data_IF_314191324312
#
_entry.id   IF_314191324312
#
_cell.length_a   1.000
_cell.length_b   1.000
_cell.length_c   1.000
_cell.angle_alpha   90.00
_cell.angle_beta   90.00
_cell.angle_gamma   90.00
#
_symmetry.space_group_name_H-M   'P 1'
#
loop_
_entity.id
_entity.type
_entity.pdbx_description
1 polymer ?
#
# COMPACT_ATOMS: atom_id res chain seq x y z
N UNK A 1 -0.84 -38.98 22.25
CA UNK A 1 -0.88 -40.55 22.04
C UNK A 1 -2.79 -40.68 22.06
N UNK A 2 -3.11 -40.67 20.65
CA UNK A 2 -2.80 -40.70 19.33
C UNK A 2 -4.44 -40.52 18.27
N UNK A 3 -3.95 -39.65 17.73
CA UNK A 3 -3.78 -40.06 15.63
C UNK A 3 -4.57 -40.71 14.95
N UNK A 4 -5.08 -40.07 14.37
CA UNK A 4 -5.66 -40.75 12.80
C UNK A 4 -6.68 -41.43 12.33
N UNK A 5 -7.59 -41.78 11.77
CA UNK A 5 -7.97 -40.86 10.39
C UNK A 5 -9.05 -41.80 9.66
N UNK A 6 -9.44 -41.08 8.58
CA UNK A 6 -10.09 -41.73 7.31
C UNK A 6 -11.79 -41.62 7.63
N UNK A 7 -11.71 -39.99 6.31
CA UNK A 7 -12.91 -40.31 5.19
C UNK A 7 -13.69 -41.21 5.15
N UNK A 8 -14.87 -40.87 3.91
CA UNK A 8 -15.24 -40.05 3.71
C UNK A 8 -16.71 -40.47 3.15
N UNK A 9 -17.89 -39.56 2.12
CA UNK A 9 -18.38 -39.31 1.37
C UNK A 9 -19.28 -38.26 1.34
N UNK A 10 -19.76 -36.98 0.19
CA UNK A 10 -20.52 -36.25 -0.61
C UNK A 10 -22.08 -36.59 -0.74
N UNK A 11 -23.18 -36.08 -0.42
CA UNK A 11 -24.55 -36.16 -0.60
C UNK A 11 -24.50 -34.37 -2.00
N UNK A 12 -24.23 -34.25 -3.48
CA UNK A 12 -25.13 -34.47 -4.67
C UNK A 12 -25.96 -33.23 -4.66
N UNK A 13 -25.62 -32.95 -5.79
CA UNK A 13 -26.67 -31.68 -6.99
C UNK A 13 -27.26 -30.87 -5.73
N UNK A 14 -26.84 -29.74 -5.93
CA UNK A 14 -27.42 -27.67 -6.11
C UNK A 14 -28.38 -28.43 -7.12
N UNK A 15 -30.18 -27.97 -7.16
CA UNK A 15 -30.71 -27.31 -8.10
C UNK A 15 -32.08 -27.22 -7.46
N UNK A 16 -32.44 -26.10 -7.42
CA UNK A 16 -33.90 -25.51 -7.51
C UNK A 16 -34.00 -23.83 -7.48
N UNK A 17 -34.34 -23.78 -8.75
CA UNK A 17 -35.01 -22.44 -9.24
C UNK A 17 -36.15 -21.76 -8.39
N UNK A 18 -36.04 -20.88 -8.01
CA UNK A 18 -37.34 -19.78 -8.00
C UNK A 18 -36.68 -18.27 -8.28
N UNK A 19 -37.13 -17.66 -8.88
CA UNK A 19 -37.47 -16.31 -9.85
C UNK A 19 -37.68 -15.20 -9.16
N UNK A 20 -37.08 -14.13 -8.91
CA UNK A 20 -37.82 -12.75 -9.06
C UNK A 20 -37.58 -12.02 -7.60
N UNK A 21 -37.53 -10.80 -7.34
CA UNK A 21 -37.72 -9.56 -6.20
C UNK A 21 -37.31 -9.58 -4.93
N UNK A 22 -36.78 -8.62 -5.06
CA UNK A 22 -36.33 -7.83 -3.75
C UNK A 22 -36.51 -9.08 -2.07
N UNK A 23 -35.47 -8.24 -1.86
CA UNK A 23 -34.56 -7.44 -0.30
C UNK A 23 -33.46 -7.89 0.04
N UNK A 24 -32.36 -7.24 0.18
CA UNK A 24 -31.28 -7.31 1.06
C UNK A 24 -31.37 -7.89 2.61
N UNK A 25 -30.69 -9.20 3.15
CA UNK A 25 -30.86 -9.31 4.62
C UNK A 25 -29.77 -8.26 5.35
N UNK A 26 -30.23 -7.80 6.46
CA UNK A 26 -29.83 -7.50 7.62
C UNK A 26 -28.16 -7.52 7.59
N UNK A 27 -27.73 -7.02 7.82
CA UNK A 27 -26.17 -6.65 8.63
C UNK A 27 -26.14 -7.27 10.31
N UNK A 28 -25.83 -8.35 10.49
CA UNK A 28 -26.04 -8.61 11.78
C UNK A 28 -24.70 -9.32 12.23
N UNK A 29 -24.27 -8.70 13.67
CA UNK A 29 -22.90 -9.58 14.40
C UNK A 29 -21.32 -9.51 14.05
N UNK A 30 -21.04 -8.37 13.63
CA UNK A 30 -19.35 -8.37 13.97
C UNK A 30 -19.13 -7.90 15.28
N UNK A 31 -19.03 -9.20 15.83
CA UNK A 31 -18.25 -9.68 17.35
C UNK A 31 -17.97 -10.60 17.40
N UNK A 32 -16.53 -10.90 17.07
CA UNK A 32 -15.63 -11.51 17.27
C UNK A 32 -14.29 -11.25 16.69
N UNK A 33 -13.54 -10.32 15.81
CA UNK A 33 -12.39 -10.28 15.24
C UNK A 33 -10.76 -9.78 16.18
N UNK A 34 -10.14 -10.61 16.30
CA UNK A 34 -8.84 -10.09 16.65
C UNK A 34 -8.19 -10.94 15.00
N UNK A 35 -6.70 -10.68 14.80
CA UNK A 35 -5.88 -9.32 14.74
C UNK A 35 -5.21 -9.49 13.15
N UNK A 36 -5.22 -10.24 12.11
CA UNK A 36 -5.01 -10.26 11.33
C UNK A 36 -5.56 -10.93 9.92
N UNK A 37 -5.68 -10.16 9.05
CA UNK A 37 -5.87 -10.86 7.77
C UNK A 37 -7.06 -10.66 7.08
N UNK A 38 -8.15 -10.76 6.32
CA UNK A 38 -9.03 -11.22 5.48
C UNK A 38 -10.16 -10.17 5.43
N UNK A 39 -10.30 -8.98 4.57
CA UNK A 39 -11.72 -8.67 4.09
C UNK A 39 -11.88 -9.23 3.04
N UNK A 40 -13.00 -9.96 3.01
CA UNK A 40 -13.42 -10.23 1.35
C UNK A 40 -14.33 -9.02 0.59
N UNK A 41 -13.65 -9.11 -0.52
CA UNK A 41 -14.66 -8.58 -1.74
C UNK A 41 -15.48 -9.38 -2.51
N UNK A 42 -16.45 -9.67 -2.27
CA UNK A 42 -17.12 -10.62 -3.13
C UNK A 42 -17.50 -9.59 -4.58
N UNK A 43 -17.03 -10.08 -5.40
CA UNK A 43 -17.67 -9.78 -7.12
C UNK A 43 -18.04 -11.21 -7.41
N UNK A 44 -19.84 -10.60 -7.78
CA UNK A 44 -20.62 -11.99 -8.61
C UNK A 44 -20.25 -11.80 -9.91
N UNK A 45 -19.25 -11.20 -10.74
CA UNK A 45 -18.78 -11.54 -12.14
C UNK A 45 -17.50 -12.15 -11.98
N UNK A 46 -16.57 -11.92 -11.35
CA UNK A 46 -15.53 -12.50 -11.06
C UNK A 46 -14.73 -13.43 -10.04
N UNK A 47 -15.69 -13.52 -9.07
CA UNK A 47 -14.63 -14.40 -7.96
C UNK A 47 -13.67 -13.94 -7.20
N UNK A 48 -13.20 -14.37 -6.31
CA UNK A 48 -12.46 -14.04 -5.18
C UNK A 48 -11.48 -13.70 -5.59
N UNK A 49 -10.91 -12.19 -5.33
CA UNK A 49 -9.40 -12.00 -5.93
C UNK A 49 -8.88 -11.50 -4.60
N UNK A 50 -7.81 -12.48 -4.73
CA UNK A 50 -6.31 -11.98 -3.78
C UNK A 50 -5.88 -11.49 -4.59
N UNK A 51 -5.70 -9.79 -4.04
CA UNK A 51 -4.98 -9.23 -3.92
C UNK A 51 -3.43 -8.79 -3.35
N UNK A 52 -2.50 -9.65 -3.09
CA UNK A 52 -1.20 -9.64 -2.27
C UNK A 52 -0.50 -8.18 -1.87
N UNK A 53 -0.34 -8.09 -1.30
CA UNK A 53 0.44 -6.94 -0.38
C UNK A 53 1.42 -5.84 -1.82
N UNK A 54 2.43 -7.53 -1.70
CA UNK A 54 3.36 -6.81 -2.73
C UNK A 54 2.86 -6.25 -3.82
N UNK A 55 2.20 -6.90 -4.86
CA UNK A 55 1.28 -6.60 -6.12
C UNK A 55 0.85 -5.02 -6.26
N UNK A 56 0.26 -5.08 -4.93
CA UNK A 56 -0.28 -3.49 -4.38
C UNK A 56 1.33 -2.55 -4.43
N UNK A 57 1.90 -2.70 -3.66
CA UNK A 57 2.79 -1.57 -3.48
C UNK A 57 3.71 -1.30 -5.08
N UNK A 58 3.75 -2.57 -5.69
CA UNK A 58 4.50 -2.14 -6.94
C UNK A 58 3.55 -1.29 -8.16
N UNK A 59 2.40 -1.60 -7.85
CA UNK A 59 1.42 -0.58 -8.88
C UNK A 59 1.43 0.64 -8.25
N UNK A 60 1.46 0.45 -7.12
CA UNK A 60 1.71 2.09 -6.09
C UNK A 60 2.67 2.84 -6.87
N UNK A 61 3.78 2.35 -6.73
CA UNK A 61 5.01 2.78 -6.81
C UNK A 61 4.98 3.63 -8.48
N UNK A 62 4.60 2.48 -9.58
CA UNK A 62 4.44 3.13 -10.76
C UNK A 62 3.61 3.77 -10.93
N UNK A 63 2.30 4.18 -10.20
CA UNK A 63 1.23 5.56 -10.31
C UNK A 63 2.11 6.69 -10.01
N UNK A 64 3.24 6.02 -8.41
CA UNK A 64 3.61 7.13 -8.05
C UNK A 64 4.68 8.44 -8.65
N UNK A 65 5.36 7.45 -9.53
CA UNK A 65 6.44 8.06 -10.74
C UNK A 65 5.91 8.80 -11.43
N UNK A 66 4.30 8.57 -12.14
CA UNK A 66 3.70 9.32 -13.02
C UNK A 66 3.11 10.63 -12.22
N UNK A 67 2.56 10.74 -11.16
CA UNK A 67 2.61 11.79 -10.35
C UNK A 67 3.71 12.62 -10.19
N UNK A 68 4.76 12.04 -9.67
CA UNK A 68 5.94 12.85 -9.33
C UNK A 68 6.59 13.39 -10.60
N UNK A 69 6.46 12.84 -11.79
CA UNK A 69 6.88 13.37 -13.32
C UNK A 69 5.98 14.45 -13.63
N UNK A 70 4.66 14.65 -13.11
CA UNK A 70 3.74 15.41 -13.73
C UNK A 70 3.62 16.90 -13.15
N UNK A 71 4.14 16.45 -11.76
CA UNK A 71 4.33 17.32 -10.53
C UNK A 71 5.54 18.38 -11.00
N UNK A 72 6.29 17.90 -11.90
CA UNK A 72 6.92 18.45 -12.35
C UNK A 72 9.16 17.98 -11.45
N UNK A 73 8.90 16.89 -11.24
CA UNK A 73 9.89 16.40 -10.18
C UNK A 73 10.74 15.61 -11.28
N UNK A 74 12.14 15.48 -11.69
CA UNK A 74 12.96 14.65 -12.39
C UNK A 74 13.43 13.41 -11.17
N UNK A 75 12.58 12.23 -11.75
CA UNK A 75 13.01 11.18 -11.14
C UNK A 75 14.88 10.26 -10.83
N UNK A 76 15.80 10.67 -9.87
CA UNK A 76 16.84 10.35 -9.73
C UNK A 76 17.21 8.40 -9.75
N UNK A 77 16.31 8.49 -8.91
CA UNK A 77 16.54 7.07 -8.66
C UNK A 77 14.91 6.10 -7.91
N UNK A 78 14.69 5.26 -8.20
CA UNK A 78 13.82 4.15 -7.13
C UNK A 78 14.13 3.08 -6.36
N UNK A 79 13.93 2.29 -6.08
CA UNK A 79 14.07 1.77 -4.64
C UNK A 79 15.82 1.72 -4.44
N UNK A 80 16.36 2.76 -3.75
CA UNK A 80 17.29 2.70 -2.96
C UNK A 80 17.60 2.29 -1.88
N UNK A 81 18.61 1.51 -2.10
CA UNK A 81 19.19 0.60 -0.70
C UNK A 81 20.23 0.87 -0.26
N UNK A 82 19.91 1.47 1.18
CA UNK A 82 21.21 1.92 2.49
C UNK A 82 21.90 0.63 2.93
N UNK A 83 21.80 -1.03 2.33
CA UNK A 83 22.14 -2.32 3.33
C UNK A 83 21.47 -2.52 4.36
N UNK A 84 21.71 -2.37 5.53
CA UNK A 84 21.23 -2.85 6.35
C UNK A 84 20.28 -1.53 6.89
N UNK A 85 20.40 -0.32 6.83
CA UNK A 85 20.06 1.14 7.36
C UNK A 85 18.18 1.13 6.95
N UNK A 86 17.88 0.56 5.45
CA UNK A 86 16.89 0.60 4.64
C UNK A 86 16.65 1.00 3.57
N UNK A 87 15.71 1.23 3.30
CA UNK A 87 15.65 1.46 1.67
C UNK A 87 14.77 2.95 1.80
N UNK A 88 14.76 3.42 0.50
CA UNK A 88 13.77 4.97 -0.16
C UNK A 88 12.96 4.43 -1.41
N UNK A 89 11.88 4.58 -1.57
CA UNK A 89 11.15 4.33 -2.53
C UNK A 89 11.65 4.86 -3.86
N UNK A 90 11.03 6.22 -3.82
CA UNK A 90 11.76 7.55 -5.10
C UNK A 90 12.49 8.31 -3.85
N UNK A 91 14.03 8.45 -5.42
CA UNK A 91 14.49 9.53 -4.82
C UNK A 91 14.37 10.71 -6.22
N UNK A 92 13.54 11.81 -5.91
CA UNK A 92 13.45 13.03 -7.02
C UNK A 92 14.59 14.34 -6.97
N UNK A 93 14.17 14.93 -8.34
CA UNK A 93 14.62 16.33 -8.09
C UNK A 93 13.77 17.50 -8.12
N UNK A 94 13.72 18.53 -7.44
CA UNK A 94 12.90 19.82 -7.91
C UNK A 94 14.02 20.80 -8.04
N UNK A 95 14.50 21.33 -9.33
CA UNK A 95 15.71 22.60 -9.03
C UNK A 95 16.88 21.98 -8.49
N UNK A 96 17.44 22.80 -7.47
CA UNK A 96 18.59 22.06 -6.64
C UNK A 96 17.95 21.90 -5.35
N UNK A 97 16.72 21.09 -4.83
CA UNK A 97 16.62 20.08 -4.12
C UNK A 97 15.91 18.56 -4.10
N UNK A 98 16.64 18.10 -3.34
CA UNK A 98 16.54 16.38 -3.53
C UNK A 98 15.12 16.33 -2.88
N UNK A 99 14.72 15.45 -2.93
CA UNK A 99 12.68 15.04 -2.57
C UNK A 99 12.88 13.24 -2.62
N UNK A 100 13.41 13.32 -1.35
CA UNK A 100 13.23 11.48 -0.77
C UNK A 100 11.74 11.24 -0.82
N UNK A 101 11.18 10.35 -0.78
CA UNK A 101 9.59 10.28 -1.27
C UNK A 101 9.32 8.76 -0.83
N UNK A 102 8.84 8.89 -0.08
CA UNK A 102 7.91 7.05 0.90
C UNK A 102 6.82 7.03 -0.03
N UNK A 103 6.40 5.98 -0.56
CA UNK A 103 5.16 5.86 -1.35
C UNK A 103 4.38 4.74 -0.20
N UNK A 104 3.40 5.05 0.01
CA UNK A 104 2.54 4.43 0.84
C UNK A 104 0.79 4.01 0.29
N UNK A 105 0.64 2.97 -0.87
CA UNK A 105 -0.52 2.48 -1.23
C UNK A 105 -1.19 1.80 -0.61
N UNK A 106 -2.43 1.71 -0.57
CA UNK A 106 -3.57 0.83 0.08
C UNK A 106 -5.06 0.87 -0.72
N UNK A 107 -5.58 -0.67 -0.63
CA UNK A 107 -6.87 -0.70 -1.37
C UNK A 107 -7.93 -0.61 -0.41
N UNK A 108 -8.56 0.42 -0.46
CA UNK A 108 -9.79 0.58 0.85
C UNK A 108 -10.48 1.95 0.49
N UNK A 109 -11.94 1.57 0.39
CA UNK A 109 -12.68 2.92 0.72
C UNK A 109 -13.01 3.71 2.03
N UNK A 110 -12.58 2.39 2.84
CA UNK A 110 -12.33 3.33 4.98
C UNK A 110 -11.25 4.15 5.25
N UNK A 111 -11.68 5.04 5.68
CA UNK A 111 -10.76 6.62 6.44
C UNK A 111 -9.99 6.01 7.09
N UNK A 112 -8.29 6.71 7.35
CA UNK A 112 -7.97 7.35 8.19
C UNK A 112 -6.97 8.44 7.72
N UNK A 113 -6.40 9.21 8.54
CA UNK A 113 -5.91 10.37 8.20
C UNK A 113 -4.13 9.69 7.66
N UNK A 114 -3.29 10.49 6.85
CA UNK A 114 -2.53 9.73 5.93
C UNK A 114 -1.17 10.30 7.12
N UNK A 115 -1.58 11.08 8.09
CA UNK A 115 -0.54 11.12 8.89
C UNK A 115 -0.55 10.61 10.24
N UNK A 116 -1.20 9.41 10.36
CA UNK A 116 -1.28 8.47 11.36
C UNK A 116 -0.15 7.09 10.73
N UNK A 117 -0.02 7.48 9.66
CA UNK A 117 0.33 6.21 8.83
C UNK A 117 2.14 5.31 8.61
N UNK A 118 2.88 6.69 9.86
CA UNK A 118 4.53 6.82 9.35
C UNK A 118 4.84 6.44 10.73
N UNK A 119 5.09 5.61 11.10
CA UNK A 119 5.92 5.20 12.35
C UNK A 119 7.16 6.31 13.03
N UNK A 120 7.50 6.89 14.11
CA UNK A 120 8.45 7.59 14.32
C UNK A 120 10.01 6.81 13.86
N UNK A 121 9.68 5.41 14.44
CA UNK A 121 11.00 4.13 14.02
C UNK A 121 10.90 4.40 12.30
N UNK A 122 10.06 4.35 11.60
CA UNK A 122 10.38 4.63 9.88
C UNK A 122 10.57 5.83 9.71
N UNK A 123 10.22 7.12 10.13
CA UNK A 123 10.47 8.76 9.82
C UNK A 123 12.27 8.25 10.11
N UNK A 124 12.64 8.15 11.29
CA UNK A 124 14.02 8.41 11.45
C UNK A 124 15.05 7.10 10.58
N UNK A 125 14.41 5.83 10.19
CA UNK A 125 15.19 5.24 9.27
C UNK A 125 15.32 6.20 7.80
N UNK A 126 14.02 6.57 7.26
CA UNK A 126 13.68 7.38 6.30
C UNK A 126 15.11 8.49 6.17
N UNK A 127 15.06 9.03 7.53
CA UNK A 127 16.60 9.96 7.61
C UNK A 127 17.57 9.93 7.36
N UNK A 128 18.22 8.41 8.18
CA UNK A 128 19.52 7.96 8.17
C UNK A 128 19.83 7.12 6.57
N UNK A 129 18.63 7.03 5.92
CA UNK A 129 18.39 6.16 4.54
C UNK A 129 19.16 7.74 3.64
N UNK A 130 18.41 8.88 3.75
CA UNK A 130 18.36 10.01 3.04
C UNK A 130 19.65 10.39 3.44
N UNK A 131 20.58 10.42 4.73
CA UNK A 131 21.79 10.93 4.97
C UNK A 131 22.96 10.14 4.57
N UNK A 132 22.68 8.52 4.42
CA UNK A 132 23.44 7.62 3.81
C UNK A 132 23.73 7.80 2.09
N UNK A 133 22.52 7.88 1.32
CA UNK A 133 22.37 8.67 0.58
C UNK A 133 23.26 10.06 -0.11
N UNK A 134 23.23 10.97 0.38
CA UNK A 134 24.13 12.27 0.44
C UNK A 134 25.54 12.14 1.08
N UNK A 135 25.86 11.29 1.50
CA UNK A 135 27.32 11.03 1.89
C UNK A 135 27.83 9.92 1.05
N UNK A 136 27.15 9.21 0.70
CA UNK A 136 27.73 8.13 -0.69
C UNK A 136 28.18 9.19 -1.89
N UNK A 137 26.56 9.46 -2.18
CA UNK A 137 26.92 10.79 -3.63
C UNK A 137 28.15 11.95 -3.08
N UNK A 138 28.53 12.21 -2.00
CA UNK A 138 29.18 13.39 -2.35
C UNK A 138 28.52 15.03 -2.27
N UNK A 139 27.53 14.61 -1.67
CA UNK A 139 26.66 15.84 -1.71
C UNK A 139 26.04 16.39 -0.51
N UNK A 140 27.08 17.19 0.03
CA UNK A 140 27.57 17.00 1.53
C UNK A 140 26.38 18.51 1.96
N UNK A 141 26.41 19.07 1.25
CA UNK A 141 25.91 20.53 1.27
C UNK A 141 24.01 20.42 -0.02
N UNK A 142 23.71 19.53 -0.47
CA UNK A 142 22.60 19.14 -1.36
C UNK A 142 21.27 19.50 0.23
N UNK A 143 20.90 20.59 -0.32
CA UNK A 143 19.21 20.70 0.32
C UNK A 143 18.45 19.60 -0.49
N UNK A 144 18.06 18.89 1.13
CA UNK A 144 16.54 18.05 0.74
C UNK A 144 15.65 18.27 2.19
N UNK A 145 14.12 17.54 1.37
CA UNK A 145 13.35 16.63 2.04
C UNK A 145 12.89 15.39 2.08
N UNK A 146 12.00 15.13 3.24
CA UNK A 146 11.52 13.96 2.93
C UNK A 146 10.08 14.05 2.75
N UNK A 147 9.31 13.46 1.90
CA UNK A 147 7.91 13.27 1.52
C UNK A 147 7.61 12.28 1.38
N UNK A 148 6.15 12.43 1.81
CA UNK A 148 5.03 11.15 2.39
C UNK A 148 4.03 11.06 0.63
N UNK A 149 3.99 10.08 -0.75
CA UNK A 149 3.11 10.31 -1.55
C UNK A 149 2.28 8.40 -0.85
N UNK A 150 0.94 9.55 -0.38
CA UNK A 150 -0.21 7.88 -0.07
C UNK A 150 -1.17 8.17 -1.25
N UNK A 151 -1.34 6.69 -1.48
CA UNK A 151 -2.26 6.26 -2.63
C UNK A 151 -3.38 5.56 -2.19
N UNK A 152 -4.83 6.13 -2.54
CA UNK A 152 -5.62 4.52 -2.19
C UNK A 152 -6.11 4.47 -3.60
N UNK A 153 -5.94 3.17 -3.80
CA UNK A 153 -6.51 2.68 -5.19
C UNK A 153 -8.03 1.59 -4.66
N UNK A 154 -8.60 1.67 -5.95
CA UNK A 154 -9.77 0.95 -5.81
C UNK A 154 -9.18 -0.56 -6.40
N UNK A 155 -9.93 -1.59 -6.91
CA UNK A 155 -10.04 -3.12 -6.96
C UNK A 155 -9.38 -3.00 -8.62
N UNK A 156 -9.61 -2.08 -9.61
CA UNK A 156 -9.39 -2.06 -10.97
C UNK A 156 -7.78 -0.87 -11.18
N UNK A 157 -6.83 -0.92 -9.72
CA UNK A 157 -5.73 0.10 -9.36
C UNK A 157 -6.05 1.39 -10.26
N UNK A 158 -7.57 1.69 -9.96
CA UNK A 158 -7.60 3.13 -10.18
C UNK A 158 -7.38 4.46 -9.07
N UNK A 159 -6.85 5.41 -8.95
CA UNK A 159 -6.55 5.99 -7.50
C UNK A 159 -7.75 6.53 -7.69
N UNK A 160 -8.28 6.32 -6.45
CA UNK A 160 -9.82 7.10 -5.80
C UNK A 160 -9.30 8.14 -4.53
N UNK A 161 -8.07 8.01 -3.89
CA UNK A 161 -7.34 9.18 -3.15
C UNK A 161 -5.72 9.31 -3.14
N UNK A 162 -5.32 10.42 -3.47
CA UNK A 162 -3.91 10.80 -3.45
C UNK A 162 -3.81 12.04 -2.27
N UNK A 163 -2.84 11.22 -1.92
CA UNK A 163 -2.20 12.81 -0.72
C UNK A 163 -0.59 12.68 -0.90
N UNK A 164 -0.30 13.83 -1.15
CA UNK A 164 1.24 14.22 -0.98
C UNK A 164 1.16 15.13 0.06
N UNK A 165 2.19 14.54 1.38
CA UNK A 165 2.34 14.89 2.44
C UNK A 165 3.95 15.59 2.59
N UNK A 166 4.44 16.72 1.75
CA UNK A 166 5.83 17.31 1.52
C UNK A 166 6.44 17.38 3.20
N UNK A 167 7.67 17.48 3.04
CA UNK A 167 8.46 17.71 4.37
C UNK A 167 8.12 17.01 5.79
N UNK A 168 7.74 15.68 5.92
CA UNK A 168 7.50 14.62 6.94
C UNK A 168 8.78 15.02 7.57
N UNK A 169 8.80 15.43 8.83
CA UNK A 169 9.80 15.94 9.59
C UNK A 169 9.87 14.98 11.46
N UNK A 170 10.59 14.79 11.66
CA UNK A 170 10.48 14.49 13.63
C UNK A 170 10.02 15.48 14.37
#
# INVERSE_FOLDING_TARGET
>A
MDLLNTKAMAPKSINKLCSNTASAPSIAKASSLSKDYWIWAYNPRKGLIMVTTQKTGQTGESLALEIIQQAGLQIVTTNYRAGKLGEMDIIAKQDDLLVFIEVKTRHSTQQGLPEEAISPNKLRKLGLVAQHYLKTHQLHNQAFRIDLLALGLDHNDQIIYQNWLPNISF
#
